data_IF_121376950540
#
_entry.id   IF_121376950540
#
_cell.length_a   1.000
_cell.length_b   1.000
_cell.length_c   1.000
_cell.angle_alpha   90.00
_cell.angle_beta   90.00
_cell.angle_gamma   90.00
#
_symmetry.space_group_name_H-M   'P 1'
#
loop_
_entity.id
_entity.type
_entity.pdbx_description
1 polymer ?
#
# COMPACT_ATOMS: atom_id res chain seq x y z
N UNK A 1 3.33 -22.04 11.70
CA UNK A 1 2.53 -23.26 11.01
C UNK A 1 2.25 -22.40 9.88
N UNK A 2 2.80 -23.80 8.50
CA UNK A 2 2.66 -23.50 7.12
C UNK A 2 1.15 -23.96 6.89
N UNK A 3 0.14 -23.16 5.99
CA UNK A 3 -0.67 -23.64 5.43
C UNK A 3 -0.88 -24.08 5.07
N UNK A 4 -1.85 -25.83 5.27
CA UNK A 4 -1.76 -27.05 4.82
C UNK A 4 -1.53 -27.01 2.69
N UNK A 5 -2.62 -26.17 2.94
CA UNK A 5 -2.67 -26.12 1.52
C UNK A 5 -3.12 -24.67 0.98
N UNK A 6 -2.19 -24.35 -0.16
CA UNK A 6 -1.92 -22.54 -0.52
C UNK A 6 -3.48 -21.76 -0.56
N UNK A 7 -4.81 -22.59 -0.03
CA UNK A 7 -5.83 -22.19 -0.15
C UNK A 7 -6.47 -21.70 0.95
N UNK A 8 -5.80 -22.29 2.15
CA UNK A 8 -6.47 -22.02 3.31
C UNK A 8 -5.67 -20.77 3.74
N UNK A 9 -6.98 -20.36 4.50
CA UNK A 9 -6.85 -18.86 5.15
C UNK A 9 -5.88 -19.45 6.94
N UNK A 10 -4.66 -18.46 6.97
CA UNK A 10 -4.32 -18.22 7.97
C UNK A 10 -5.13 -17.70 9.37
N UNK A 11 -4.48 -18.54 10.44
CA UNK A 11 -4.97 -17.92 11.57
C UNK A 11 -4.88 -16.69 12.08
N UNK A 12 -5.81 -15.89 12.80
CA UNK A 12 -5.31 -14.50 13.07
C UNK A 12 -3.99 -14.21 13.90
N UNK A 13 -3.74 -15.41 14.74
CA UNK A 13 -2.10 -15.53 15.09
C UNK A 13 -0.67 -16.13 14.14
N UNK A 14 -0.96 -16.40 13.21
CA UNK A 14 -0.30 -16.69 11.94
C UNK A 14 0.33 -15.46 11.18
N UNK A 15 -1.27 -14.77 10.53
CA UNK A 15 -1.12 -13.16 10.59
C UNK A 15 -0.87 -12.48 10.88
N UNK A 16 -0.56 -12.23 12.09
CA UNK A 16 -0.30 -10.99 13.05
C UNK A 16 1.23 -11.63 13.25
N UNK A 17 2.54 -13.15 13.27
CA UNK A 17 3.17 -13.24 13.06
C UNK A 17 4.04 -12.75 11.60
N UNK A 18 3.41 -12.85 10.71
CA UNK A 18 3.21 -12.60 9.47
C UNK A 18 3.23 -11.12 9.18
N UNK A 19 2.68 -10.64 9.96
CA UNK A 19 2.58 -8.98 9.53
C UNK A 19 3.66 -8.23 10.49
N UNK A 20 4.27 -9.05 11.33
CA UNK A 20 5.71 -8.42 12.24
C UNK A 20 6.82 -8.84 10.88
N UNK A 21 7.06 -10.11 10.41
CA UNK A 21 8.05 -10.42 9.24
C UNK A 21 7.86 -9.64 7.77
N UNK A 22 6.97 -8.80 7.51
CA UNK A 22 6.44 -8.47 6.42
C UNK A 22 7.12 -6.85 6.78
N UNK A 23 6.53 -6.42 7.69
CA UNK A 23 6.68 -4.77 8.22
C UNK A 23 8.15 -5.06 8.40
N UNK A 24 8.80 -5.99 8.79
CA UNK A 24 10.19 -6.07 9.30
C UNK A 24 10.91 -5.79 7.77
N UNK A 25 10.85 -6.12 7.09
CA UNK A 25 11.44 -6.56 5.48
C UNK A 25 11.07 -5.41 4.67
N UNK A 26 10.35 -4.65 5.19
CA UNK A 26 9.41 -3.48 4.54
C UNK A 26 10.80 -2.41 5.48
N UNK A 27 10.69 -2.15 6.35
CA UNK A 27 11.20 -1.28 7.39
C UNK A 27 13.34 -1.24 7.19
N UNK A 28 13.67 -2.69 6.91
CA UNK A 28 15.33 -2.55 6.39
C UNK A 28 15.29 -2.61 5.09
N UNK A 29 14.60 -2.76 4.10
CA UNK A 29 14.95 -2.14 2.40
C UNK A 29 15.99 -1.32 2.36
N UNK A 30 16.41 -1.42 1.64
CA UNK A 30 17.89 -0.60 1.33
C UNK A 30 16.98 0.94 0.15
N UNK A 31 17.36 1.80 0.67
CA UNK A 31 16.80 2.99 -0.14
C UNK A 31 16.61 3.49 -1.51
N UNK A 32 18.07 2.56 -1.75
CA UNK A 32 18.03 2.42 -3.76
C UNK A 32 16.93 1.82 -4.11
N UNK A 33 16.04 0.39 -3.25
CA UNK A 33 15.11 -0.22 -3.84
C UNK A 33 14.02 0.83 -3.19
N UNK A 34 13.80 1.59 -2.03
CA UNK A 34 12.78 1.82 -1.49
C UNK A 34 12.00 3.20 -2.33
N UNK A 35 13.15 4.16 -3.17
CA UNK A 35 12.92 5.17 -3.40
C UNK A 35 11.90 4.81 -5.10
N UNK A 36 12.95 3.74 -5.67
CA UNK A 36 12.13 3.31 -7.00
C UNK A 36 10.48 3.42 -6.84
N UNK A 37 11.06 1.97 -6.02
CA UNK A 37 9.11 1.74 -5.59
C UNK A 37 8.33 2.80 -4.62
N UNK A 38 8.45 3.39 -3.82
CA UNK A 38 7.88 4.96 -4.17
C UNK A 38 7.30 5.73 -5.09
N UNK A 39 8.29 5.88 -5.70
CA UNK A 39 7.74 6.96 -7.24
C UNK A 39 6.44 6.12 -7.75
N UNK A 40 6.75 5.60 -7.91
CA UNK A 40 6.10 3.78 -8.79
C UNK A 40 4.87 4.13 -8.00
N UNK A 41 4.52 3.95 -6.68
CA UNK A 41 3.32 4.17 -6.23
C UNK A 41 2.80 5.36 -6.27
N UNK A 42 3.40 6.10 -6.01
CA UNK A 42 2.60 7.57 -6.17
C UNK A 42 1.81 7.92 -7.50
N UNK A 43 2.97 7.50 -8.54
CA UNK A 43 2.53 7.38 -10.22
C UNK A 43 1.61 6.52 -10.54
N UNK A 44 0.88 5.40 -10.17
CA UNK A 44 -0.46 4.38 -9.79
C UNK A 44 -1.16 5.56 -9.05
N UNK A 45 -1.44 5.99 -8.10
CA UNK A 45 -2.36 6.22 -7.17
C UNK A 45 -2.61 7.68 -8.17
N UNK A 46 -1.74 8.59 -8.89
CA UNK A 46 -2.01 9.51 -9.21
C UNK A 46 -2.67 9.57 -10.91
N UNK A 47 -2.63 8.01 -11.40
CA UNK A 47 -3.11 7.36 -12.30
C UNK A 47 -4.29 7.32 -12.27
N UNK A 48 -4.55 6.31 -11.21
CA UNK A 48 -6.31 6.10 -10.93
C UNK A 48 -6.70 7.28 -10.70
N UNK A 49 -6.12 8.70 -9.66
CA UNK A 49 -7.23 9.85 -9.40
C UNK A 49 -7.60 10.55 -10.82
N UNK A 50 -6.51 10.61 -11.80
CA UNK A 50 -6.99 10.63 -13.22
C UNK A 50 -8.52 10.14 -13.57
N UNK A 51 -8.16 8.77 -13.82
CA UNK A 51 -9.03 8.18 -13.82
C UNK A 51 -10.31 8.14 -13.18
N UNK A 52 -10.38 8.47 -11.35
CA UNK A 52 -11.06 8.43 -11.22
C UNK A 52 -12.39 10.00 -11.33
N UNK A 53 -11.43 11.47 -11.48
CA UNK A 53 -11.82 12.63 -11.78
C UNK A 53 -12.75 12.34 -13.28
N UNK A 54 -11.97 11.63 -14.44
CA UNK A 54 -12.33 11.41 -15.57
C UNK A 54 -13.93 11.40 -16.02
N UNK A 55 -14.04 10.08 -15.24
CA UNK A 55 -15.45 9.36 -14.86
C UNK A 55 -16.21 10.10 -14.62
N UNK A 56 -16.11 10.97 -13.11
CA UNK A 56 -17.06 12.09 -12.27
C UNK A 56 -17.31 12.71 -12.58
N UNK A 57 -16.53 13.52 -13.23
CA UNK A 57 -16.63 14.58 -13.94
C UNK A 57 -17.62 14.92 -15.04
N UNK A 58 -18.98 15.74 -14.94
CA UNK A 58 -19.55 16.28 -15.66
C UNK A 58 -20.86 15.13 -15.52
N UNK A 59 -21.03 14.49 -14.29
CA UNK A 59 -21.63 13.34 -14.41
C UNK A 59 -23.00 13.78 -13.75
N UNK A 60 -23.37 15.10 -13.51
CA UNK A 60 -24.36 15.48 -13.06
C UNK A 60 -26.05 15.33 -13.47
N UNK A 61 -26.09 14.41 -14.32
CA UNK A 61 -27.37 13.79 -14.98
C UNK A 61 -27.36 12.18 -14.48
N UNK A 62 -26.61 12.22 -14.11
CA UNK A 62 -26.42 9.92 -13.67
C UNK A 62 -26.84 10.21 -11.70
N UNK A 63 -27.35 9.54 -11.53
CA UNK A 63 -27.38 9.40 -10.27
C UNK A 63 -26.08 9.18 -9.33
N UNK A 64 -26.02 9.72 -8.16
CA UNK A 64 -24.74 10.14 -7.66
C UNK A 64 -24.10 9.05 -7.19
N UNK A 65 -25.19 7.90 -6.65
CA UNK A 65 -24.49 6.76 -6.40
C UNK A 65 -23.73 5.77 -7.47
N UNK A 66 -24.30 5.82 -8.88
CA UNK A 66 -23.64 4.95 -9.85
C UNK A 66 -22.60 5.49 -9.91
N UNK A 67 -23.12 7.20 -10.29
CA UNK A 67 -21.28 8.18 -10.60
C UNK A 67 -20.12 7.74 -9.33
N UNK A 68 -20.12 7.39 -7.88
CA UNK A 68 -19.24 7.16 -7.33
C UNK A 68 -18.86 5.32 -7.10
N UNK A 69 -19.88 4.30 -7.64
CA UNK A 69 -19.33 3.43 -8.23
C UNK A 69 -17.92 3.15 -9.13
N UNK A 70 -18.46 3.89 -10.22
CA UNK A 70 -17.76 3.66 -11.38
C UNK A 70 -16.12 3.88 -10.99
N UNK A 71 -16.34 5.47 -10.47
CA UNK A 71 -15.81 6.38 -9.92
C UNK A 71 -14.57 5.30 -9.03
N UNK A 72 -15.09 4.91 -7.65
CA UNK A 72 -14.64 3.82 -7.42
C UNK A 72 -13.66 2.73 -8.10
N UNK A 73 -14.35 2.12 -8.93
CA UNK A 73 -13.72 1.04 -9.52
C UNK A 73 -12.69 1.39 -10.34
N UNK A 74 -12.64 2.64 -11.12
CA UNK A 74 -11.61 2.99 -11.64
C UNK A 74 -10.38 3.63 -10.81
N UNK A 75 -10.54 4.24 -9.40
CA UNK A 75 -9.76 4.10 -8.65
C UNK A 75 -8.96 2.80 -7.72
N UNK A 76 -9.37 2.13 -7.86
CA UNK A 76 -9.13 0.55 -7.78
C UNK A 76 -8.03 0.21 -8.33
N UNK A 77 -7.69 0.52 -9.68
CA UNK A 77 -6.72 0.45 -10.27
C UNK A 77 -5.16 0.85 -9.93
N UNK A 78 -4.97 1.60 -9.34
CA UNK A 78 -3.85 1.85 -8.53
C UNK A 78 -3.73 1.46 -7.14
N UNK A 79 -4.18 0.94 -6.45
CA UNK A 79 -4.15 0.18 -5.79
C UNK A 79 -3.85 -1.38 -6.08
N UNK A 80 -4.49 -1.88 -7.07
CA UNK A 80 -4.38 -3.27 -7.81
C UNK A 80 -2.76 -2.92 -8.27
N UNK A 81 -2.51 -2.38 -8.80
CA UNK A 81 -0.81 -2.04 -9.63
C UNK A 81 0.06 -2.05 -8.51
N UNK A 82 -0.25 -1.11 -7.30
CA UNK A 82 0.63 -1.47 -6.25
C UNK A 82 0.84 -2.79 -5.39
N UNK A 83 -0.24 -3.30 -5.33
CA UNK A 83 0.03 -4.42 -4.77
C UNK A 83 0.51 -5.96 -5.58
N UNK A 84 0.25 -5.50 -6.89
CA UNK A 84 1.05 -6.53 -7.81
C UNK A 84 2.19 -6.39 -8.54
N UNK A 85 2.62 -5.15 -8.06
CA UNK A 85 3.77 -4.54 -8.50
C UNK A 85 4.95 -4.95 -6.93
N UNK A 86 4.20 -4.52 -6.04
CA UNK A 86 4.87 -4.62 -4.42
C UNK A 86 5.28 -2.90 -4.25
N UNK A 87 4.89 -2.15 -4.82
CA UNK A 87 5.25 -0.78 -4.94
C UNK A 87 4.91 -0.46 -3.44
N UNK A 88 5.97 0.50 -3.04
CA UNK A 88 6.04 1.53 -1.87
C UNK A 88 4.65 2.03 -1.51
N UNK A 89 3.98 1.91 -0.94
CA UNK A 89 2.71 3.13 -0.25
C UNK A 89 2.92 3.38 1.02
N UNK A 90 2.79 4.87 1.28
CA UNK A 90 2.86 5.28 2.65
C UNK A 90 2.16 4.77 3.68
N UNK A 91 0.62 4.59 3.21
CA UNK A 91 -0.41 4.10 3.69
C UNK A 91 -0.12 3.00 4.47
N UNK A 92 0.86 1.87 3.51
CA UNK A 92 1.14 0.49 4.01
C UNK A 92 2.41 0.58 4.94
N UNK A 93 3.42 1.51 4.24
CA UNK A 93 4.14 2.07 5.33
C UNK A 93 4.11 1.87 6.43
N UNK A 94 2.56 2.77 6.80
CA UNK A 94 3.02 3.04 8.32
C UNK A 94 2.74 1.97 9.35
N UNK A 95 2.65 0.59 8.63
CA UNK A 95 2.13 -0.71 9.39
C UNK A 95 3.40 -1.01 10.10
N UNK A 96 4.82 -0.55 9.07
CA UNK A 96 6.25 -1.07 9.73
C UNK A 96 5.91 -0.97 11.26
N UNK A 97 5.52 0.30 12.13
CA UNK A 97 4.92 0.80 13.39
C UNK A 97 4.62 -0.56 14.42
N UNK A 98 4.32 -2.29 13.57
CA UNK A 98 4.23 -3.29 14.26
C UNK A 98 5.14 -4.08 14.28
N UNK A 99 6.40 -4.15 13.47
CA UNK A 99 7.67 -4.63 13.27
C UNK A 99 8.30 -3.58 15.26
N UNK A 100 7.84 -2.13 15.19
CA UNK A 100 8.20 -1.21 15.97
C UNK A 100 7.54 -1.82 17.31
N UNK A 101 6.65 -2.29 17.73
CA UNK A 101 5.58 -2.72 18.61
C UNK A 101 6.55 -4.20 19.17
N UNK A 102 6.64 -4.45 18.36
CA UNK A 102 7.43 -6.08 18.15
C UNK A 102 9.20 -5.60 18.68
N UNK A 103 9.63 -4.84 18.82
CA UNK A 103 11.06 -4.39 18.93
C UNK A 103 12.28 -4.77 17.76
N UNK A 104 11.80 -5.17 17.13
CA UNK A 104 12.66 -5.84 15.87
C UNK A 104 13.00 -4.32 14.81
N UNK A 105 12.85 -3.46 15.47
CA UNK A 105 13.64 -2.44 14.40
C UNK A 105 13.76 -1.04 15.55
N UNK A 106 14.42 0.18 15.14
CA UNK A 106 14.46 1.14 15.63
C UNK A 106 13.66 2.25 15.67
N UNK A 107 13.81 3.25 16.15
CA UNK A 107 12.71 4.45 15.92
C UNK A 107 13.32 5.18 14.52
N UNK A 108 14.87 5.34 14.65
CA UNK A 108 15.55 5.98 13.41
C UNK A 108 15.28 4.94 11.97
N UNK A 109 15.19 3.58 12.18
CA UNK A 109 15.31 3.01 10.91
C UNK A 109 13.28 3.07 10.63
N UNK A 110 12.52 3.39 11.00
CA UNK A 110 10.93 3.38 10.80
C UNK A 110 11.36 4.77 10.43
N UNK A 111 11.55 6.09 11.15
CA UNK A 111 11.13 6.96 10.31
C UNK A 111 12.14 7.34 9.25
N UNK A 112 13.23 6.74 8.98
CA UNK A 112 14.18 6.54 7.47
C UNK A 112 13.48 6.13 6.57
N UNK A 113 12.56 5.14 7.04
CA UNK A 113 11.68 4.53 5.84
C UNK A 113 10.18 5.10 6.03
N UNK A 114 9.95 5.69 6.92
CA UNK A 114 8.34 6.62 6.72
C UNK A 114 9.03 7.69 5.52
N UNK A 115 10.21 8.48 6.03
CA UNK A 115 10.32 9.71 4.78
C UNK A 115 10.89 9.17 3.67
N UNK A 116 11.69 8.19 3.52
CA UNK A 116 11.96 7.40 1.88
C UNK A 116 11.08 8.02 0.79
N UNK A 117 9.44 6.62 1.53
CA UNK A 117 8.34 6.31 1.24
C UNK A 117 7.70 7.33 0.76
N UNK A 118 7.27 8.32 2.35
CA UNK A 118 6.85 10.01 1.63
C UNK A 118 7.14 10.49 0.97
N UNK A 119 8.29 11.07 0.57
CA UNK A 119 8.77 12.10 -0.74
C UNK A 119 8.51 11.44 -1.61
N UNK A 120 8.85 10.02 -1.63
CA UNK A 120 8.94 9.29 -2.81
C UNK A 120 7.28 8.68 -3.55
N UNK A 121 6.37 8.80 -2.51
CA UNK A 121 4.73 8.76 -3.20
C UNK A 121 4.32 10.45 -3.77
N UNK A 122 5.13 11.62 -3.22
CA UNK A 122 4.99 12.89 -4.04
C UNK A 122 5.17 13.24 -5.43
#
# INVERSE_FOLDING_TARGET
>A
MKAESPFDCLKPEAIAALAEDITYAKATKPAYKVIPLAITAGAFIAIAFVFFITVTTGAGNVAWGLSKLVGGLCFALGLILCVLLGAELFTSTTLTLVAKAANRISWAQLLKNWGLVYFGNL
#
